data_IF_424541819606
#
_entry.id   IF_424541819606
#
_cell.length_a   1.000
_cell.length_b   1.000
_cell.length_c   1.000
_cell.angle_alpha   90.00
_cell.angle_beta   90.00
_cell.angle_gamma   90.00
#
_symmetry.space_group_name_H-M   'P 1'
#
loop_
_entity.id
_entity.type
_entity.pdbx_description
1 polymer ?
#
# COMPACT_ATOMS: atom_id res chain seq x y z
N UNK A 1 6.35 24.78 16.38
CA UNK A 1 6.79 25.27 15.02
C UNK A 1 5.29 26.17 14.61
N UNK A 2 6.27 27.84 14.71
CA UNK A 2 4.76 28.65 14.12
C UNK A 2 4.37 28.33 12.84
N UNK A 3 3.40 28.63 12.02
CA UNK A 3 2.54 29.03 10.79
C UNK A 3 3.47 29.40 10.08
N UNK A 4 4.67 30.47 10.52
CA UNK A 4 5.29 31.53 9.93
C UNK A 4 6.65 30.91 8.83
N UNK A 5 6.48 29.14 8.80
CA UNK A 5 6.96 28.81 7.57
C UNK A 5 6.48 28.22 6.52
N UNK A 6 5.35 28.30 6.25
CA UNK A 6 4.16 28.26 5.25
C UNK A 6 3.70 29.11 4.40
N UNK A 7 4.51 29.71 3.75
CA UNK A 7 4.22 31.02 2.46
C UNK A 7 5.22 32.15 2.69
N UNK A 8 6.11 32.22 3.75
CA UNK A 8 7.48 33.12 4.06
C UNK A 8 8.23 33.49 3.08
N UNK A 9 9.12 34.57 2.76
CA UNK A 9 9.55 34.71 1.88
C UNK A 9 11.25 33.47 1.66
N UNK A 10 11.60 33.39 3.30
CA UNK A 10 12.40 31.88 3.80
C UNK A 10 12.24 30.97 2.81
N UNK A 11 10.96 30.50 2.73
CA UNK A 11 11.17 29.15 2.13
C UNK A 11 10.96 29.45 0.41
N UNK A 12 10.40 30.77 0.30
CA UNK A 12 10.70 30.88 -1.61
C UNK A 12 12.53 31.04 -2.02
N UNK A 13 12.70 31.09 -1.50
CA UNK A 13 15.06 31.27 -0.94
C UNK A 13 15.27 29.80 -0.94
N UNK A 14 14.67 28.54 -0.96
CA UNK A 14 15.02 27.12 0.14
C UNK A 14 15.98 26.93 -1.46
N UNK A 15 17.23 26.20 -0.82
CA UNK A 15 17.95 25.46 -2.26
C UNK A 15 17.54 24.53 -2.83
N UNK A 16 16.95 23.02 -1.25
CA UNK A 16 16.63 21.79 -1.45
C UNK A 16 15.19 21.76 -0.90
N UNK A 17 14.58 21.31 -2.43
CA UNK A 17 13.07 20.52 -1.42
C UNK A 17 13.39 19.30 -1.26
N UNK A 18 12.60 18.67 -0.15
CA UNK A 18 12.71 17.23 0.33
C UNK A 18 11.15 16.66 0.30
N UNK A 19 10.64 16.21 -0.11
CA UNK A 19 8.86 15.98 -0.21
C UNK A 19 8.76 14.80 0.27
N UNK A 20 8.49 14.16 1.77
CA UNK A 20 8.19 13.57 2.84
C UNK A 20 6.91 13.84 2.92
N UNK A 21 5.92 13.55 1.72
CA UNK A 21 4.55 14.00 2.13
C UNK A 21 3.45 12.52 2.49
N UNK A 22 4.19 11.31 2.28
CA UNK A 22 4.03 10.33 2.14
C UNK A 22 3.12 9.85 0.82
N UNK A 23 2.98 8.46 0.69
CA UNK A 23 2.53 7.81 -0.38
C UNK A 23 1.22 7.20 -0.29
N UNK A 24 0.36 7.26 0.77
CA UNK A 24 -0.96 7.18 1.15
C UNK A 24 -1.46 8.66 1.91
N UNK A 25 -1.09 9.75 1.41
CA UNK A 25 -1.92 10.91 1.85
C UNK A 25 -2.92 11.46 1.21
N UNK A 26 -3.01 11.51 -0.38
CA UNK A 26 -4.64 11.66 -1.17
C UNK A 26 -5.45 10.72 -0.84
N UNK A 27 -5.96 11.04 -0.58
CA UNK A 27 -8.01 9.93 -0.62
C UNK A 27 -8.41 9.67 -1.74
N UNK A 28 -8.83 8.40 -2.24
CA UNK A 28 -10.01 8.51 -3.29
C UNK A 28 -11.11 8.55 -2.68
N UNK A 29 -11.94 9.47 -2.98
CA UNK A 29 -13.35 9.36 -2.73
C UNK A 29 -14.26 8.92 -4.23
N UNK A 30 -14.97 8.13 -4.25
CA UNK A 30 -15.36 7.86 -5.72
C UNK A 30 -16.57 8.28 -6.15
N UNK A 31 -16.98 8.72 -6.76
CA UNK A 31 -17.80 9.58 -7.96
C UNK A 31 -19.34 8.66 -8.15
N UNK A 32 -19.80 8.98 -6.90
CA UNK A 32 -21.44 7.98 -6.63
C UNK A 32 -22.47 9.36 -7.07
N UNK A 33 -23.53 8.86 -7.68
CA UNK A 33 -24.72 10.43 -7.99
C UNK A 33 -25.13 9.89 -6.86
N UNK A 34 -25.47 11.25 -6.29
CA UNK A 34 -26.31 12.02 -4.84
C UNK A 34 -25.74 11.79 -3.87
N UNK A 35 -24.34 11.87 -3.62
CA UNK A 35 -23.31 11.41 -2.28
C UNK A 35 -23.36 12.90 -1.18
N UNK A 36 -23.66 13.89 -1.92
CA UNK A 36 -23.74 15.21 -0.98
C UNK A 36 -25.39 15.10 -0.43
N UNK A 37 -26.27 14.69 -0.77
CA UNK A 37 -27.67 14.16 -0.74
C UNK A 37 -28.25 13.22 0.45
N UNK A 38 -26.98 12.49 0.93
CA UNK A 38 -26.94 11.71 2.23
C UNK A 38 -27.28 12.49 3.55
N UNK A 39 -28.36 12.54 4.35
CA UNK A 39 -28.87 12.99 5.20
C UNK A 39 -28.18 12.77 6.81
N UNK A 40 -27.51 11.46 6.89
CA UNK A 40 -26.60 10.62 7.82
C UNK A 40 -25.15 11.23 7.34
N UNK A 41 -24.24 10.33 8.54
CA UNK A 41 -22.68 11.10 8.85
C UNK A 41 -22.00 10.19 7.50
N UNK A 42 -21.29 10.74 6.83
CA UNK A 42 -20.00 10.40 5.48
C UNK A 42 -18.88 10.54 6.32
N UNK A 43 -18.54 9.07 6.49
CA UNK A 43 -16.81 9.32 6.37
C UNK A 43 -16.14 8.85 5.46
N UNK A 44 -14.70 9.08 5.52
CA UNK A 44 -13.78 8.16 4.39
C UNK A 44 -12.55 8.04 5.18
N UNK A 45 -11.91 6.73 5.39
CA UNK A 45 -10.89 5.86 6.16
C UNK A 45 -9.76 7.12 6.29
N UNK A 46 -9.28 7.28 5.26
CA UNK A 46 -8.04 8.66 5.04
C UNK A 46 -8.53 10.01 5.86
N UNK A 47 -9.64 10.32 6.23
CA UNK A 47 -10.32 11.40 6.52
C UNK A 47 -10.86 11.36 8.00
N UNK A 48 -10.30 10.08 8.62
CA UNK A 48 -10.71 9.99 10.19
C UNK A 48 -10.86 11.30 10.80
N UNK A 49 -12.06 11.66 11.88
CA UNK A 49 -12.06 12.56 12.55
C UNK A 49 -11.54 12.52 13.44
N UNK A 50 -11.06 13.68 14.48
CA UNK A 50 -10.52 13.60 15.49
C UNK A 50 -11.38 12.93 16.53
N UNK A 51 -12.69 13.49 16.55
CA UNK A 51 -13.63 13.40 17.25
C UNK A 51 -13.60 11.26 17.77
N UNK A 52 -14.22 10.59 18.51
CA UNK A 52 -14.81 9.93 18.52
C UNK A 52 -15.88 9.68 17.93
N UNK A 53 -16.19 8.65 16.84
CA UNK A 53 -17.03 8.25 15.90
C UNK A 53 -18.05 7.61 16.67
N UNK A 54 -19.65 7.99 17.38
CA UNK A 54 -20.25 7.00 18.33
C UNK A 54 -21.09 5.98 17.02
N UNK A 55 -20.95 4.60 17.14
CA UNK A 55 -21.65 3.69 16.70
C UNK A 55 -22.56 2.96 16.66
N UNK A 56 -22.49 2.89 18.81
CA UNK A 56 -24.01 2.23 19.01
C UNK A 56 -25.20 2.39 18.66
N UNK A 57 -26.14 1.65 18.57
CA UNK A 57 -27.32 1.65 18.00
C UNK A 57 -27.53 2.26 16.53
N UNK A 58 -26.70 2.32 15.71
CA UNK A 58 -26.61 2.46 14.17
C UNK A 58 -26.52 1.70 13.11
N UNK A 59 -26.97 1.73 12.34
CA UNK A 59 -26.57 1.16 11.01
C UNK A 59 -25.95 1.90 10.20
N UNK A 60 -24.64 1.43 9.99
CA UNK A 60 -23.40 1.36 9.22
C UNK A 60 -23.56 0.87 7.70
N UNK A 61 -23.20 1.63 7.07
CA UNK A 61 -22.64 1.14 5.44
C UNK A 61 -20.99 1.14 5.12
N UNK A 62 -20.69 -0.13 4.96
CA UNK A 62 -18.92 0.50 4.55
C UNK A 62 -18.75 -0.06 2.99
N UNK A 63 -18.52 1.05 2.63
CA UNK A 63 -17.96 0.94 1.07
C UNK A 63 -16.47 0.59 0.54
N UNK A 64 -16.26 -0.79 0.43
CA UNK A 64 -14.72 -0.93 0.20
C UNK A 64 -14.04 -2.28 0.94
N UNK A 65 -13.72 -3.19 0.67
CA UNK A 65 -13.03 -4.02 1.33
C UNK A 65 -11.59 -4.31 1.21
N UNK A 66 -11.08 -3.45 1.14
CA UNK A 66 -9.68 -3.58 0.67
C UNK A 66 -8.39 -3.49 1.67
N UNK A 67 -7.37 -2.82 2.22
CA UNK A 67 -6.78 -3.10 3.45
C UNK A 67 -7.53 -2.45 4.48
N UNK A 68 -7.85 -1.32 4.64
CA UNK A 68 -8.47 -0.19 5.68
C UNK A 68 -9.62 -1.31 5.97
N UNK A 69 -10.54 -1.30 4.67
CA UNK A 69 -11.86 -1.28 5.27
C UNK A 69 -12.06 -3.26 6.35
N UNK A 70 -11.38 -4.32 5.38
CA UNK A 70 -11.29 -5.20 6.39
C UNK A 70 -10.55 -5.05 7.82
N UNK A 71 -9.81 -4.12 7.85
CA UNK A 71 -9.38 -3.79 9.59
C UNK A 71 -10.34 -2.93 10.27
N UNK A 72 -11.24 -2.15 9.68
CA UNK A 72 -12.13 -1.39 10.54
C UNK A 72 -13.27 -2.11 10.78
N UNK A 73 -14.01 -3.36 9.40
CA UNK A 73 -14.83 -3.96 10.10
C UNK A 73 -15.01 -4.40 10.76
N UNK A 74 -14.46 -4.90 11.73
CA UNK A 74 -14.54 -5.75 12.79
C UNK A 74 -14.75 -5.02 13.94
N UNK A 75 -14.13 -3.73 13.80
CA UNK A 75 -14.85 -3.35 15.42
C UNK A 75 -15.68 -2.41 14.84
N UNK A 76 -16.30 -1.99 13.79
CA UNK A 76 -17.40 -1.47 13.87
C UNK A 76 -18.65 -2.70 14.26
N UNK A 77 -18.42 -3.45 13.33
CA UNK A 77 -19.27 -4.82 13.73
C UNK A 77 -19.51 -5.29 15.32
N UNK A 78 -18.18 -4.98 15.91
CA UNK A 78 -18.29 -4.71 17.63
C UNK A 78 -19.44 -4.06 18.65
N UNK A 79 -19.98 -2.02 17.71
CA UNK A 79 -20.45 -1.39 18.29
C UNK A 79 -21.94 -1.05 17.68
N UNK A 80 -21.85 -1.44 16.26
CA UNK A 80 -22.93 -1.20 15.44
C UNK A 80 -23.86 -1.64 15.73
N UNK A 81 -25.35 -1.50 15.79
CA UNK A 81 -26.77 -2.22 15.51
C UNK A 81 -26.41 -3.14 14.37
N UNK A 82 -26.26 -2.65 12.95
CA UNK A 82 -26.03 -3.61 11.96
C UNK A 82 -24.95 -3.16 11.04
N UNK A 83 -23.99 -3.55 10.33
CA UNK A 83 -23.37 -3.55 9.50
C UNK A 83 -23.30 -4.28 8.52
N UNK A 84 -23.07 -2.88 6.75
CA UNK A 84 -23.50 -3.85 5.78
C UNK A 84 -22.35 -3.56 5.15
N UNK A 85 -21.57 -4.54 4.85
CA UNK A 85 -20.50 -3.82 3.93
C UNK A 85 -20.97 -4.62 2.09
N UNK A 86 -20.22 -3.18 1.17
CA UNK A 86 -20.51 -3.68 0.42
C UNK A 86 -19.33 -3.66 -0.40
N UNK A 87 -19.33 -5.24 -1.01
CA UNK A 87 -18.03 -5.81 -1.37
C UNK A 87 -17.86 -5.77 -2.86
N UNK A 88 -17.23 -5.08 -3.84
CA UNK A 88 -17.07 -5.60 -5.19
C UNK A 88 -16.02 -6.33 -5.28
N UNK A 89 -14.82 -6.42 -4.95
CA UNK A 89 -14.19 -7.81 -4.90
C UNK A 89 -13.08 -7.96 -3.50
N UNK A 90 -13.23 -8.98 -3.56
CA UNK A 90 -12.45 -9.57 -2.07
C UNK A 90 -11.04 -9.39 -2.26
N UNK A 91 -10.30 -8.55 -0.99
CA UNK A 91 -8.84 -9.21 -1.01
C UNK A 91 -8.57 -10.25 -0.05
N UNK A 92 -7.01 -11.05 -0.34
CA UNK A 92 -6.47 -11.42 0.20
C UNK A 92 -6.20 -10.91 1.99
N UNK A 93 -6.43 -11.86 3.20
CA UNK A 93 -6.17 -11.17 4.01
C UNK A 93 -5.79 -12.59 5.24
N UNK A 94 -4.51 -11.89 6.08
CA UNK A 94 -3.70 -12.91 6.75
C UNK A 94 -3.61 -12.89 8.35
N UNK A 95 -4.10 -13.70 8.92
CA UNK A 95 -4.24 -13.25 10.46
C UNK A 95 -2.97 -12.35 10.89
N UNK A 96 -3.52 -11.18 11.47
CA UNK A 96 -2.06 -10.47 11.95
C UNK A 96 -1.32 -10.78 13.54
N UNK A 97 -2.23 -11.98 14.32
CA UNK A 97 -1.38 -12.70 14.96
C UNK A 97 -1.16 -11.45 16.30
N UNK A 98 -1.79 -10.30 16.43
CA UNK A 98 -1.39 -9.30 17.39
C UNK A 98 -1.72 -9.62 18.51
N UNK A 99 -0.34 -9.51 19.45
CA UNK A 99 -0.39 -10.14 21.25
C UNK A 99 0.11 -8.81 21.54
N UNK A 100 -0.43 -8.43 23.25
CA UNK A 100 0.86 -7.72 23.93
C UNK A 100 2.05 -8.13 24.13
N UNK A 101 2.68 -7.08 24.28
CA UNK A 101 4.48 -7.33 24.35
C UNK A 101 4.34 -7.78 25.69
N UNK A 102 5.04 -8.83 26.22
CA UNK A 102 5.63 -8.72 27.33
C UNK A 102 7.07 -8.36 27.90
N UNK A 103 7.18 -7.93 29.07
CA UNK A 103 9.19 -7.31 29.69
C UNK A 103 9.88 -8.05 29.13
N UNK A 104 9.52 -9.00 29.37
CA UNK A 104 10.98 -9.82 28.80
C UNK A 104 11.07 -9.88 27.17
N UNK A 105 10.18 -9.62 25.89
CA UNK A 105 10.09 -9.40 24.69
C UNK A 105 10.35 -7.91 24.27
N UNK A 106 10.55 -7.15 25.58
CA UNK A 106 10.69 -5.67 24.72
C UNK A 106 11.92 -5.70 25.20
N UNK A 107 12.47 -6.16 26.73
CA UNK A 107 14.03 -6.19 26.83
C UNK A 107 14.86 -6.94 26.06
N UNK A 108 14.55 -8.26 24.99
CA UNK A 108 15.18 -8.49 24.21
C UNK A 108 15.22 -7.73 22.81
N UNK A 109 13.96 -7.17 22.47
CA UNK A 109 14.42 -6.33 21.14
C UNK A 109 15.05 -5.11 21.86
N UNK A 110 15.04 -4.34 22.86
CA UNK A 110 16.13 -3.31 23.31
C UNK A 110 17.54 -3.58 23.52
N UNK A 111 17.88 -5.18 23.83
CA UNK A 111 19.17 -5.56 23.63
C UNK A 111 19.23 -6.06 22.10
N UNK A 112 18.94 -6.21 21.52
CA UNK A 112 19.25 -6.88 20.04
C UNK A 112 18.72 -6.11 19.13
N UNK A 113 18.86 -4.61 19.66
CA UNK A 113 17.85 -3.53 18.84
C UNK A 113 19.48 -3.27 17.31
N UNK A 114 20.10 -3.03 17.51
CA UNK A 114 21.39 -3.36 16.38
C UNK A 114 21.59 -4.53 15.18
N UNK A 115 21.36 -5.32 16.17
CA UNK A 115 21.96 -7.08 14.83
C UNK A 115 19.70 -7.20 14.55
N UNK A 116 18.56 -6.58 14.83
CA UNK A 116 17.65 -6.91 14.07
C UNK A 116 17.76 -5.57 13.23
N UNK A 117 17.84 -4.61 13.43
CA UNK A 117 18.23 -3.34 12.40
C UNK A 117 19.24 -4.12 11.20
N UNK A 118 20.38 -4.41 11.42
CA UNK A 118 21.08 -5.16 10.55
C UNK A 118 20.45 -5.95 10.09
N UNK A 119 19.69 -6.82 10.34
CA UNK A 119 19.10 -8.08 9.59
C UNK A 119 17.88 -7.29 8.84
N UNK A 120 17.19 -6.66 9.44
CA UNK A 120 15.69 -5.71 8.12
C UNK A 120 16.53 -5.53 6.91
N UNK A 121 17.71 -4.37 6.84
CA UNK A 121 18.64 -4.23 6.07
C UNK A 121 18.67 -4.83 4.79
N UNK A 122 19.07 -6.40 4.92
CA UNK A 122 19.46 -7.16 4.74
C UNK A 122 18.67 -8.18 3.79
N UNK A 123 17.16 -8.06 4.15
CA UNK A 123 16.22 -9.34 3.80
C UNK A 123 15.30 -8.03 2.60
N UNK A 124 14.71 -8.47 1.77
CA UNK A 124 14.25 -8.24 0.76
C UNK A 124 12.85 -7.10 1.10
N UNK A 125 11.66 -7.67 1.88
CA UNK A 125 10.72 -6.43 2.53
C UNK A 125 11.55 -6.03 3.46
N UNK A 126 12.57 -5.69 4.13
CA UNK A 126 12.46 -4.85 5.31
C UNK A 126 12.15 -5.43 6.62
N UNK A 127 11.81 -6.85 6.47
CA UNK A 127 11.11 -7.70 7.43
C UNK A 127 11.77 -8.71 8.15
N UNK A 128 11.16 -9.04 9.82
CA UNK A 128 12.25 -9.98 10.20
C UNK A 128 11.77 -11.51 9.64
N UNK A 129 12.25 -11.47 8.31
CA UNK A 129 11.88 -13.02 7.72
C UNK A 129 12.39 -13.15 6.78
N UNK A 130 13.26 -14.23 6.05
CA UNK A 130 13.85 -14.51 4.78
C UNK A 130 12.56 -15.58 4.19
N UNK A 131 12.95 -15.28 2.42
CA UNK A 131 12.34 -15.90 1.45
C UNK A 131 13.33 -17.99 1.47
N UNK A 132 12.53 -18.87 1.97
CA UNK A 132 12.90 -19.96 1.93
C UNK A 132 14.13 -20.10 0.33
N UNK A 133 14.86 -21.18 0.28
CA UNK A 133 15.39 -21.46 -0.72
C UNK A 133 13.97 -22.86 -1.53
N UNK A 134 13.40 -23.71 -1.12
CA UNK A 134 12.19 -24.44 -1.12
C UNK A 134 11.38 -23.81 -2.13
N UNK A 135 10.91 -24.12 -3.20
CA UNK A 135 9.71 -24.61 -3.50
C UNK A 135 8.56 -25.14 -2.83
N UNK A 136 7.61 -24.41 -3.47
CA UNK A 136 5.91 -25.26 -3.16
C UNK A 136 5.51 -26.63 -3.20
N UNK A 137 6.83 -27.07 -4.83
CA UNK A 137 6.48 -28.42 -5.59
C UNK A 137 8.22 -29.02 -4.41
N UNK A 138 8.74 -28.79 -3.75
CA UNK A 138 9.69 -29.63 -3.78
C UNK A 138 9.02 -30.50 -2.80
N UNK A 139 7.86 -30.49 -1.92
CA UNK A 139 7.05 -30.99 -1.19
C UNK A 139 5.52 -31.98 -1.61
N UNK A 140 5.20 -32.93 -1.31
CA UNK A 140 4.02 -33.26 -1.62
C UNK A 140 2.85 -32.38 -0.62
N UNK A 141 1.40 -32.67 -1.35
CA UNK A 141 0.28 -31.64 -0.78
C UNK A 141 0.38 -31.93 0.85
N UNK A 142 0.07 -32.95 1.47
CA UNK A 142 0.34 -33.13 2.98
C UNK A 142 1.37 -32.39 3.74
N UNK A 143 2.02 -32.46 3.29
CA UNK A 143 3.51 -31.49 3.72
C UNK A 143 3.66 -30.32 3.45
N UNK A 144 2.79 -29.73 2.55
CA UNK A 144 2.67 -28.31 2.06
C UNK A 144 1.47 -27.53 2.84
N UNK A 145 0.64 -28.61 2.96
CA UNK A 145 -0.59 -28.14 3.94
C UNK A 145 0.41 -27.87 4.93
N UNK A 146 0.74 -28.89 5.88
CA UNK A 146 1.16 -28.43 7.12
C UNK A 146 2.47 -27.05 7.21
N UNK A 147 3.22 -26.97 6.14
CA UNK A 147 3.60 -25.81 6.23
C UNK A 147 3.25 -24.29 6.00
N UNK A 148 2.24 -24.69 5.43
CA UNK A 148 0.87 -23.32 5.22
C UNK A 148 0.16 -22.68 6.78
N UNK A 149 -0.26 -24.27 7.13
CA UNK A 149 -0.87 -24.05 8.57
C UNK A 149 -0.09 -23.68 9.44
N UNK A 150 1.02 -24.23 9.66
CA UNK A 150 2.54 -23.28 10.85
C UNK A 150 2.58 -21.72 10.31
N UNK A 151 2.93 -21.70 9.22
CA UNK A 151 2.57 -20.10 8.31
C UNK A 151 1.91 -19.46 8.64
N UNK A 152 0.30 -20.34 8.64
CA UNK A 152 -0.79 -19.13 8.69
C UNK A 152 -1.51 -18.80 10.81
N UNK A 153 -0.77 -19.54 11.44
CA UNK A 153 -0.83 -20.09 13.03
C UNK A 153 0.21 -18.95 13.22
N UNK A 154 1.14 -18.76 12.87
CA UNK A 154 2.49 -17.37 13.46
C UNK A 154 1.57 -16.36 12.71
N UNK A 155 0.78 -16.45 11.54
CA UNK A 155 0.30 -15.01 10.64
C UNK A 155 1.17 -14.47 10.44
N UNK A 156 0.77 -12.75 10.25
CA UNK A 156 2.01 -11.99 9.77
C UNK A 156 2.25 -11.93 8.37
N UNK A 157 2.91 -11.01 7.47
CA UNK A 157 3.09 -10.85 6.36
C UNK A 157 4.31 -12.57 5.89
N UNK A 158 4.53 -12.98 6.40
CA UNK A 158 5.47 -14.17 6.57
C UNK A 158 4.93 -15.05 5.97
N UNK A 159 3.44 -15.70 6.16
CA UNK A 159 2.66 -16.53 5.01
C UNK A 159 2.81 -16.10 3.70
N UNK A 160 3.22 -15.20 2.89
CA UNK A 160 3.92 -14.64 1.68
C UNK A 160 5.24 -15.58 1.39
N UNK A 161 5.91 -15.55 2.55
CA UNK A 161 7.66 -16.53 2.43
C UNK A 161 7.16 -18.07 3.00
N UNK A 162 6.43 -18.56 3.05
CA UNK A 162 6.27 -20.12 3.05
C UNK A 162 7.14 -20.58 2.41
N UNK A 163 6.63 -20.35 0.70
CA UNK A 163 7.37 -20.84 -0.10
C UNK A 163 8.23 -19.39 -1.00
N UNK A 164 9.44 -20.08 -2.06
CA UNK A 164 10.07 -18.57 -2.39
C UNK A 164 9.07 -18.68 -3.61
N UNK A 165 8.61 -19.80 -4.52
CA UNK A 165 7.94 -19.21 -5.84
C UNK A 165 6.22 -18.86 -5.50
N UNK A 166 5.83 -18.60 -4.38
CA UNK A 166 4.44 -18.61 -4.46
C UNK A 166 3.99 -16.94 -4.46
N UNK A 167 4.69 -16.11 -4.73
CA UNK A 167 4.99 -14.45 -5.58
C UNK A 167 5.35 -14.40 -7.05
N UNK A 168 5.70 -15.73 -7.60
CA UNK A 168 6.35 -15.87 -8.50
C UNK A 168 5.65 -16.52 -9.80
N UNK A 169 5.26 -17.44 -9.55
CA UNK A 169 4.29 -18.63 -10.34
C UNK A 169 3.26 -19.00 -10.14
N UNK A 170 2.19 -18.81 -11.03
CA UNK A 170 0.84 -19.17 -10.81
C UNK A 170 0.77 -20.03 -10.04
N UNK A 171 1.58 -21.19 -10.13
CA UNK A 171 1.25 -22.93 -10.14
C UNK A 171 1.43 -23.16 -8.40
N UNK A 172 2.69 -22.15 -7.74
CA UNK A 172 2.83 -22.31 -6.81
C UNK A 172 1.69 -21.35 -5.89
N UNK A 173 1.53 -20.20 -6.90
CA UNK A 173 0.59 -19.64 -6.08
C UNK A 173 -1.36 -19.95 -5.76
N UNK A 174 -1.51 -21.03 -6.60
CA UNK A 174 -2.90 -21.64 -6.66
C UNK A 174 -3.31 -22.05 -5.46
N UNK A 175 -1.76 -23.03 -4.61
CA UNK A 175 -1.75 -23.75 -4.08
C UNK A 175 -1.97 -22.89 -2.48
N UNK A 176 -1.29 -21.77 -2.19
CA UNK A 176 -1.74 -20.40 -1.35
C UNK A 176 -3.20 -19.95 -1.62
N UNK A 177 -3.38 -19.81 -2.58
CA UNK A 177 -4.97 -19.35 -2.79
C UNK A 177 -5.74 -20.42 -1.95
N UNK A 178 -5.99 -21.99 -2.34
CA UNK A 178 -6.28 -23.20 -2.05
C UNK A 178 -6.60 -23.04 -0.60
N UNK A 179 -5.29 -22.85 -0.22
CA UNK A 179 -5.13 -23.18 1.55
C UNK A 179 -6.09 -21.99 1.94
N UNK A 180 -6.26 -21.12 1.30
CA UNK A 180 -6.67 -19.58 2.09
C UNK A 180 -8.40 -19.55 2.21
N UNK A 181 -8.12 -20.22 0.84
CA UNK A 181 -10.04 -20.83 0.81
C UNK A 181 -10.50 -21.27 1.77
N UNK A 182 -10.02 -22.11 1.71
CA UNK A 182 -10.30 -23.24 2.91
C UNK A 182 -10.83 -23.03 4.09
N UNK A 183 -9.56 -22.03 4.49
CA UNK A 183 -9.43 -21.15 6.22
C UNK A 183 -10.89 -20.54 5.99
N UNK A 184 -11.07 -19.60 5.36
CA UNK A 184 -12.20 -19.16 4.64
C UNK A 184 -13.61 -19.68 4.96
N UNK A 185 -13.82 -20.78 4.27
CA UNK A 185 -14.69 -21.60 4.40
C UNK A 185 -15.06 -22.62 5.74
N UNK A 186 -13.78 -22.89 6.14
CA UNK A 186 -14.14 -23.55 7.91
C UNK A 186 -14.39 -22.18 8.86
N UNK A 187 -13.93 -20.88 8.45
CA UNK A 187 -14.35 -19.74 9.48
C UNK A 187 -15.87 -19.07 8.84
N UNK A 188 -15.88 -19.05 7.99
CA UNK A 188 -17.21 -18.23 7.69
C UNK A 188 -18.62 -19.62 7.54
N UNK A 189 -20.02 -19.52 8.54
CA UNK A 189 -20.39 -20.70 8.61
C UNK A 189 -21.51 -20.49 7.72
N UNK A 190 -21.73 -18.78 7.03
CA UNK A 190 -22.50 -18.48 5.98
C UNK A 190 -22.38 -19.24 4.52
N UNK A 191 -22.40 -19.65 3.83
CA UNK A 191 -21.63 -20.61 2.11
C UNK A 191 -21.68 -19.50 1.13
N UNK A 192 -22.84 -18.91 1.25
CA UNK A 192 -23.11 -17.87 0.22
C UNK A 192 -21.89 -16.15 0.48
N UNK A 193 -22.18 -15.96 1.79
CA UNK A 193 -20.56 -15.68 2.17
C UNK A 193 -19.59 -15.77 2.28
N UNK A 194 -18.87 -17.05 2.20
CA UNK A 194 -17.61 -17.70 2.21
C UNK A 194 -17.56 -17.44 0.53
N UNK A 195 -18.52 -17.88 -0.34
CA UNK A 195 -18.39 -17.48 -1.83
C UNK A 195 -17.91 -16.10 -2.32
N UNK A 196 -18.95 -15.28 -1.52
CA UNK A 196 -18.85 -14.13 -1.99
C UNK A 196 -16.97 -13.50 -1.81
N UNK A 197 -16.74 -14.52 -0.51
CA UNK A 197 -15.06 -13.85 0.11
C UNK A 197 -13.86 -14.33 -0.53
N UNK A 198 -14.22 -15.67 -1.28
CA UNK A 198 -13.07 -16.46 -1.89
C UNK A 198 -13.20 -15.93 -3.12
N UNK A 199 -14.62 -15.27 -3.96
CA UNK A 199 -14.43 -15.00 -5.50
C UNK A 199 -13.21 -13.88 -6.11
N UNK A 200 -11.96 -14.11 -5.82
CA UNK A 200 -10.55 -13.62 -6.02
C UNK A 200 -10.67 -13.31 -7.52
N UNK A 201 -10.31 -12.28 -7.62
CA UNK A 201 -9.89 -11.36 -9.52
C UNK A 201 -8.57 -11.30 -9.63
N UNK A 202 -7.54 -11.92 -8.67
CA UNK A 202 -6.39 -11.58 -9.09
C UNK A 202 -5.35 -12.92 -7.78
N UNK A 203 -4.40 -13.16 -8.81
CA UNK A 203 -3.56 -13.79 -7.65
C UNK A 203 -3.03 -13.75 -6.12
N UNK A 204 -2.76 -14.36 -4.98
CA UNK A 204 -2.81 -14.15 -3.98
C UNK A 204 -1.17 -12.89 -4.18
N UNK A 205 -0.94 -12.22 -2.92
CA UNK A 205 -0.06 -10.81 -3.54
C UNK A 205 -0.07 -9.83 -4.69
N UNK A 206 -0.81 -10.20 -5.22
CA UNK A 206 -0.74 -8.84 -6.58
C UNK A 206 -1.44 -7.88 -6.13
N UNK A 207 -2.35 -8.15 -5.13
CA UNK A 207 -2.38 -7.07 -4.57
C UNK A 207 -2.16 -6.93 -3.03
N UNK A 208 -1.82 -5.93 -2.30
CA UNK A 208 -1.16 -5.88 -0.85
C UNK A 208 -2.00 -6.71 0.00
N UNK A 209 -1.74 -8.24 0.82
CA UNK A 209 -2.61 -9.11 1.98
C UNK A 209 -2.28 -7.75 2.46
N UNK A 210 -3.37 -7.99 3.32
CA UNK A 210 -4.18 -7.39 4.34
C UNK A 210 -3.95 -8.24 5.46
N UNK A 211 -3.16 -7.67 6.90
CA UNK A 211 -3.54 -8.51 8.05
C UNK A 211 -4.88 -7.92 9.30
N UNK A 212 -5.39 -9.23 8.81
CA UNK A 212 -6.63 -9.04 10.04
C UNK A 212 -6.99 -10.03 11.09
N UNK A 213 -7.62 -9.11 12.19
CA UNK A 213 -7.96 -9.37 13.51
C UNK A 213 -9.59 -9.63 13.59
N UNK A 214 -9.99 -11.02 13.11
CA UNK A 214 -11.49 -11.46 13.56
C UNK A 214 -12.30 -11.21 12.29
N UNK A 215 -11.51 -10.66 10.97
CA UNK A 215 -12.15 -10.35 9.93
C UNK A 215 -13.28 -10.92 9.16
N UNK A 216 -13.18 -12.35 9.15
CA UNK A 216 -13.81 -13.62 8.78
C UNK A 216 -14.96 -14.16 9.19
N UNK A 217 -14.22 -14.32 10.96
CA UNK A 217 -15.28 -14.58 11.87
C UNK A 217 -16.44 -13.42 12.51
N UNK A 218 -16.27 -12.10 12.53
CA UNK A 218 -17.21 -11.11 12.34
C UNK A 218 -18.94 -11.81 11.40
N UNK A 219 -18.42 -12.41 9.91
CA UNK A 219 -19.40 -12.56 9.09
C UNK A 219 -20.09 -13.54 10.07
N UNK A 220 -19.99 -14.18 10.69
CA UNK A 220 -21.02 -15.53 11.75
C UNK A 220 -21.49 -14.17 12.91
N UNK A 221 -21.86 -12.99 12.76
CA UNK A 221 -22.33 -12.35 14.13
C UNK A 221 -23.61 -12.11 13.00
N UNK A 222 -25.14 -12.32 13.77
CA UNK A 222 -26.41 -11.58 13.19
C UNK A 222 -26.54 -10.34 12.79
N UNK A 223 -25.24 -9.60 13.05
CA UNK A 223 -25.71 -7.59 12.81
C UNK A 223 -24.73 -7.81 11.77
N UNK A 224 -23.80 -8.44 10.89
CA UNK A 224 -23.25 -8.17 10.02
C UNK A 224 -23.74 -8.82 8.73
N UNK A 225 -24.40 -8.03 7.73
CA UNK A 225 -24.57 -8.21 6.25
C UNK A 225 -23.23 -7.79 4.88
N UNK A 226 -23.33 -8.71 4.10
CA UNK A 226 -22.47 -8.71 3.06
C UNK A 226 -23.17 -8.45 1.58
N UNK A 227 -23.10 -7.62 1.07
CA UNK A 227 -23.66 -7.06 -0.19
C UNK A 227 -22.61 -7.29 -1.01
N UNK A 228 -22.61 -8.21 -2.53
CA UNK A 228 -21.77 -8.61 -3.70
C UNK A 228 -21.95 -7.39 -4.83
N UNK A 229 -20.99 -6.62 -4.80
CA UNK A 229 -21.49 -5.57 -6.14
C UNK A 229 -21.07 -5.67 -7.39
N UNK A 230 -21.24 -7.08 -7.55
CA UNK A 230 -20.80 -7.55 -8.60
C UNK A 230 -22.14 -7.96 -9.09
N UNK A 231 -22.98 -8.45 -8.46
CA UNK A 231 -24.39 -8.91 -8.50
C UNK A 231 -25.52 -7.85 -8.30
N UNK A 232 -24.71 -6.78 -7.70
CA UNK A 232 -25.70 -5.54 -6.59
C UNK A 232 -25.53 -4.36 -6.78
N UNK A 233 -24.94 -3.80 -7.76
CA UNK A 233 -24.16 -2.99 -7.81
C UNK A 233 -24.74 -1.67 -7.16
N UNK A 234 -23.80 -0.55 -6.92
CA UNK A 234 -24.71 1.05 -6.04
C UNK A 234 -25.03 1.44 -7.52
N UNK A 235 -26.04 2.29 -7.62
CA UNK A 235 -26.75 2.93 -8.49
C UNK A 235 -26.77 4.55 -8.40
N UNK A 236 -26.72 4.89 -6.64
CA UNK A 236 -26.77 6.02 -5.94
C UNK A 236 -26.91 5.94 -4.61
N UNK A 237 -26.38 6.83 -4.29
CA UNK A 237 -26.52 7.81 -2.58
C UNK A 237 -28.20 8.32 -2.74
N UNK A 238 -28.81 7.92 -1.95
CA UNK A 238 -29.98 8.97 -1.33
C UNK A 238 -29.90 9.33 -0.25
N UNK A 239 -30.78 9.92 0.39
CA UNK A 239 -30.71 10.89 1.34
C UNK A 239 -31.09 9.65 2.98
N UNK A 240 -31.51 8.68 2.84
CA UNK A 240 -32.01 7.70 3.18
C UNK A 240 -30.63 6.96 3.13
N UNK A 241 -29.79 6.54 2.06
CA UNK A 241 -28.50 5.49 2.51
C UNK A 241 -28.03 5.32 1.31
N UNK A 242 -27.92 4.18 0.59
CA UNK A 242 -27.29 3.59 -0.71
C UNK A 242 -28.53 2.82 -1.35
N UNK A 243 -28.81 3.21 -2.57
CA UNK A 243 -29.26 2.36 -3.45
C UNK A 243 -28.53 1.57 -4.24
N UNK A 244 -28.86 0.00 -4.31
CA UNK A 244 -28.22 -0.64 -4.95
C UNK A 244 -29.03 -1.41 -6.37
N UNK A 245 -28.33 -1.75 -7.34
CA UNK A 245 -30.32 -2.70 -8.56
C UNK A 245 -31.20 -3.00 -7.91
N UNK A 246 -30.50 -3.97 -6.59
CA UNK A 246 -31.87 -4.60 -5.92
C UNK A 246 -32.99 -4.19 -5.21
N UNK A 247 -31.79 -3.51 -3.94
CA UNK A 247 -32.40 -2.75 -2.80
C UNK A 247 -31.85 -1.44 -2.71
N UNK A 248 -32.70 -1.08 -1.51
CA UNK A 248 -32.04 0.67 -0.82
C UNK A 248 -31.62 -0.12 0.42
N UNK A 249 -30.94 0.56 1.03
CA UNK A 249 -30.04 0.03 2.19
C UNK A 249 -30.50 1.71 3.25
N UNK A 250 -31.31 1.28 3.94
CA UNK A 250 -31.23 2.81 4.93
C UNK A 250 -29.93 2.93 6.22
N UNK A 251 -28.80 3.87 5.95
CA UNK A 251 -28.25 4.11 7.28
C UNK A 251 -28.02 5.29 7.65
N UNK A 252 -28.05 5.09 8.93
CA UNK A 252 -27.32 6.42 9.81
C UNK A 252 -26.04 7.04 9.49
N UNK A 253 -24.94 5.98 8.99
CA UNK A 253 -23.24 6.27 8.73
C UNK A 253 -22.97 5.47 7.35
N UNK A 254 -22.38 6.14 6.49
CA UNK A 254 -21.59 5.46 5.17
C UNK A 254 -19.88 5.92 5.79
N UNK A 255 -19.31 4.43 5.28
CA UNK A 255 -18.02 4.61 5.46
C UNK A 255 -17.12 4.11 4.00
N UNK A 256 -16.37 5.26 3.82
CA UNK A 256 -15.94 4.84 2.36
C UNK A 256 -14.46 4.49 2.68
N UNK A 257 -13.92 2.79 2.69
CA UNK A 257 -12.99 2.46 2.52
C UNK A 257 -12.18 2.36 1.34
N UNK A 258 -12.54 3.17 0.24
CA UNK A 258 -12.05 3.12 -1.09
C UNK A 258 -11.17 3.43 -1.51
N UNK A 259 -9.88 3.71 -0.80
CA UNK A 259 -8.48 3.99 -0.73
C UNK A 259 -8.06 5.14 -1.22
N UNK A 260 -7.22 5.20 -2.01
CA UNK A 260 -5.78 6.45 -1.84
C UNK A 260 -5.51 6.52 -3.10
N UNK A 261 -5.47 7.51 -3.85
CA UNK A 261 -4.68 7.95 -4.81
C UNK A 261 -3.16 7.80 -4.77
N UNK A 262 -2.61 6.44 -4.30
CA UNK A 262 -1.12 5.77 -3.96
C UNK A 262 0.19 6.60 -5.08
N UNK A 263 1.15 6.73 -4.06
CA UNK A 263 2.41 6.90 -4.25
C UNK A 263 2.66 8.72 -5.10
N UNK A 264 1.82 8.75 -6.29
CA UNK A 264 1.90 10.13 -6.74
C UNK A 264 1.13 10.96 -6.58
N UNK A 265 -0.30 10.85 -6.41
CA UNK A 265 -1.61 11.60 -5.73
C UNK A 265 -1.33 13.20 -4.53
N UNK A 266 -0.27 12.57 -3.79
CA UNK A 266 0.39 13.65 -2.96
C UNK A 266 1.00 14.65 -3.11
N UNK A 267 1.97 14.33 -4.17
CA UNK A 267 3.29 14.95 -4.56
C UNK A 267 2.59 16.21 -5.77
N UNK A 268 1.72 15.18 -6.54
CA UNK A 268 0.97 15.72 -7.85
C UNK A 268 0.41 16.70 -7.05
N UNK A 269 -0.69 16.55 -6.57
CA UNK A 269 -1.16 17.91 -5.75
C UNK A 269 -0.12 19.65 -4.91
N UNK A 270 0.78 19.28 -4.37
CA UNK A 270 2.10 20.43 -4.21
C UNK A 270 1.73 20.97 -5.30
N UNK A 271 1.55 20.85 -6.82
CA UNK A 271 2.02 21.36 -8.02
C UNK A 271 2.93 21.78 -8.02
N UNK A 272 4.04 21.19 -8.10
CA UNK A 272 5.35 21.56 -8.22
C UNK A 272 5.93 21.85 -10.11
N UNK A 273 6.98 23.28 -9.40
CA UNK A 273 6.85 23.08 -11.02
C UNK A 273 8.74 23.21 -11.24
N UNK A 274 9.27 22.69 -12.47
CA UNK A 274 10.64 22.40 -12.95
C UNK A 274 10.95 23.75 -13.64
N UNK A 275 11.96 23.09 -13.83
CA UNK A 275 12.75 24.41 -15.10
C UNK A 275 12.04 24.52 -16.37
N UNK A 276 12.15 25.43 -16.66
CA UNK A 276 11.53 26.23 -18.19
C UNK A 276 9.50 25.78 -17.44
N UNK A 277 9.53 26.19 -16.36
CA UNK A 277 8.08 26.42 -16.05
C UNK A 277 6.81 25.00 -16.09
N UNK A 278 7.99 24.01 -16.61
CA UNK A 278 7.66 22.37 -16.38
C UNK A 278 6.22 21.89 -15.24
N UNK A 279 4.99 21.98 -15.39
CA UNK A 279 4.32 21.74 -14.10
C UNK A 279 4.68 20.19 -13.91
N UNK A 280 4.84 19.39 -12.72
CA UNK A 280 4.93 17.84 -12.73
C UNK A 280 3.78 16.86 -12.63
N UNK A 281 2.99 17.84 -12.63
CA UNK A 281 1.55 17.17 -12.94
C UNK A 281 1.24 16.70 -14.72
N UNK A 282 2.37 17.52 -15.50
CA UNK A 282 2.57 17.74 -17.05
C UNK A 282 3.22 16.49 -17.40
N UNK A 283 4.26 16.42 -16.55
CA UNK A 283 5.52 15.61 -16.90
C UNK A 283 5.09 14.29 -16.57
N UNK A 284 4.50 13.84 -15.55
CA UNK A 284 4.23 12.60 -14.69
C UNK A 284 3.00 11.76 -15.74
N UNK A 285 2.18 12.81 -16.50
CA UNK A 285 0.92 12.47 -17.60
C UNK A 285 0.88 10.97 -17.71
N UNK A 286 1.84 10.60 -18.53
CA UNK A 286 2.00 8.97 -19.40
C UNK A 286 2.72 8.17 -17.99
N UNK A 287 2.87 8.53 -16.91
CA UNK A 287 3.27 7.85 -15.70
C UNK A 287 4.46 8.48 -14.94
N UNK A 288 4.78 8.48 -13.34
CA UNK A 288 6.38 8.77 -13.26
C UNK A 288 7.07 8.30 -13.75
N UNK A 289 8.16 9.08 -13.54
CA UNK A 289 9.73 9.08 -14.32
C UNK A 289 10.31 10.19 -13.20
N UNK A 290 10.88 8.83 -12.78
CA UNK A 290 12.24 9.14 -11.48
C UNK A 290 13.70 7.98 -12.06
N UNK A 291 14.30 8.78 -10.85
CA UNK A 291 15.94 8.15 -10.89
C UNK A 291 15.54 7.49 -9.87
N UNK A 292 15.83 5.89 -8.96
CA UNK A 292 15.87 5.33 -8.05
C UNK A 292 14.65 5.78 -6.76
N UNK A 293 13.67 6.46 -7.71
CA UNK A 293 11.95 7.31 -6.72
C UNK A 293 12.63 8.53 -5.87
N UNK A 294 14.02 8.63 -6.34
CA UNK A 294 14.38 9.89 -5.06
C UNK A 294 14.30 11.68 -6.15
N UNK A 295 14.63 10.96 -7.21
CA UNK A 295 15.31 12.22 -8.17
C UNK A 295 14.17 12.46 -9.56
N UNK A 296 13.77 13.52 -9.80
CA UNK A 296 12.75 13.67 -11.35
C UNK A 296 13.42 14.76 -12.21
N UNK A 297 13.97 14.37 -13.31
CA UNK A 297 14.71 15.28 -14.32
C UNK A 297 13.41 16.74 -14.38
N UNK A 298 14.46 17.37 -14.78
CA UNK A 298 14.27 18.86 -15.22
C UNK A 298 13.17 19.32 -13.53
N UNK A 299 13.81 19.03 -12.48
CA UNK A 299 13.32 19.32 -10.99
C UNK A 299 14.56 18.98 -10.56
N UNK A 300 15.57 20.46 -10.56
CA UNK A 300 16.81 20.28 -9.34
C UNK A 300 16.41 20.69 -8.27
N UNK A 301 17.40 19.81 -7.56
CA UNK A 301 17.34 20.04 -5.76
C UNK A 301 15.92 19.40 -5.08
N UNK A 302 15.00 18.67 -6.64
CA UNK A 302 14.20 18.48 -5.47
C UNK A 302 14.51 16.57 -5.51
N UNK A 303 14.03 16.34 -4.02
CA UNK A 303 14.45 14.98 -3.55
C UNK A 303 12.77 14.66 -2.96
N UNK A 304 12.32 12.87 -3.31
CA UNK A 304 11.49 12.73 -3.33
C UNK A 304 11.64 11.35 -2.00
N UNK A 305 11.11 11.43 -0.59
CA UNK A 305 11.00 10.21 0.32
C UNK A 305 9.89 9.12 -0.20
N UNK A 306 10.61 8.07 -0.62
CA UNK A 306 9.27 7.01 -0.58
C UNK A 306 8.77 6.98 -1.84
N UNK A 307 8.96 7.87 -3.02
CA UNK A 307 8.74 8.24 -4.56
C UNK A 307 8.50 7.08 -5.45
N UNK A 308 7.87 7.24 -6.20
CA UNK A 308 7.45 5.89 -6.96
C UNK A 308 9.02 6.22 -7.92
N UNK A 309 9.26 4.37 -7.80
CA UNK A 309 10.33 3.94 -8.29
C UNK A 309 11.18 3.05 -7.54
N UNK A 310 10.75 3.95 -6.00
CA UNK A 310 11.56 3.58 -5.00
C UNK A 310 11.04 1.88 -4.47
N UNK A 311 11.37 1.27 -3.36
CA UNK A 311 10.73 -0.17 -3.19
C UNK A 311 9.43 0.30 -2.58
N UNK A 312 9.42 1.31 -1.66
CA UNK A 312 7.75 2.62 -0.76
C UNK A 312 7.19 0.94 -0.13
N UNK A 313 5.81 0.87 -0.64
CA UNK A 313 4.79 -0.19 -0.30
C UNK A 313 5.14 -1.24 -0.40
N UNK A 314 5.87 -2.00 -1.03
CA UNK A 314 6.35 -3.17 -1.23
C UNK A 314 7.38 -3.71 -0.04
N UNK A 315 7.91 -3.02 0.98
CA UNK A 315 9.07 -3.25 1.77
C UNK A 315 8.35 -2.55 3.25
N UNK A 316 9.50 -2.69 4.63
CA UNK A 316 9.05 -1.74 5.29
C UNK A 316 9.42 -0.56 5.34
N UNK A 317 8.32 0.65 5.29
CA UNK A 317 8.27 1.78 4.99
C UNK A 317 9.30 2.66 5.86
N UNK A 318 9.72 2.61 7.47
CA UNK A 318 10.12 2.99 8.17
C UNK A 318 11.63 2.70 7.47
N UNK A 319 12.36 1.34 7.16
CA UNK A 319 13.45 0.78 6.75
C UNK A 319 14.82 1.59 5.48
N UNK A 320 12.78 1.72 4.54
CA UNK A 320 13.49 2.24 3.13
C UNK A 320 13.64 4.05 4.04
N UNK A 321 12.59 4.58 4.62
CA UNK A 321 12.73 6.03 4.63
C UNK A 321 14.20 6.40 5.28
N UNK A 322 14.62 6.00 6.30
CA UNK A 322 16.02 5.74 7.31
C UNK A 322 17.06 6.14 5.86
N UNK A 323 16.74 4.80 4.55
CA UNK A 323 18.20 4.87 3.77
C UNK A 323 18.01 5.66 2.88
N UNK A 324 16.60 6.63 2.37
CA UNK A 324 16.49 7.34 1.85
C UNK A 324 17.08 8.84 2.34
N UNK A 325 17.05 9.07 3.62
CA UNK A 325 17.32 9.92 3.97
C UNK A 325 18.83 10.26 4.51
N UNK A 326 19.31 8.70 4.81
CA UNK A 326 20.80 8.37 4.98
C UNK A 326 22.02 8.97 3.41
N UNK A 327 20.91 8.45 2.22
CA UNK A 327 21.19 9.26 0.49
C UNK A 327 21.11 10.10 0.35
N UNK A 328 20.25 10.97 0.79
CA UNK A 328 19.18 12.09 0.27
C UNK A 328 20.65 12.92 1.39
N UNK A 329 20.97 13.20 2.76
CA UNK A 329 21.89 13.62 3.41
C UNK A 329 23.70 13.40 2.69
N UNK A 330 23.99 12.68 2.46
CA UNK A 330 25.10 12.13 2.16
C UNK A 330 25.16 13.02 0.46
N UNK A 331 24.13 13.13 -0.24
CA UNK A 331 23.88 13.73 -1.62
C UNK A 331 24.35 15.12 -1.66
N UNK A 332 23.79 15.91 -0.60
CA UNK A 332 23.25 17.15 -0.03
C UNK A 332 25.08 17.84 0.37
N UNK A 333 25.74 16.64 1.46
CA UNK A 333 26.89 17.03 1.71
C UNK A 333 27.24 17.02 0.59
N UNK A 334 27.72 15.99 -0.50
CA UNK A 334 28.87 16.16 -1.43
C UNK A 334 28.68 17.42 -2.26
N UNK A 335 27.47 18.15 -2.87
CA UNK A 335 27.15 19.17 -3.35
C UNK A 335 27.57 20.45 -2.89
N UNK A 336 27.22 20.31 -1.46
CA UNK A 336 28.33 21.29 -0.34
C UNK A 336 30.00 21.83 -0.59
N UNK A 337 30.53 20.60 0.02
CA UNK A 337 32.11 20.55 0.04
C UNK A 337 32.36 20.30 -1.27
N UNK A 338 31.75 20.29 -2.64
CA UNK A 338 32.04 20.36 -3.87
C UNK A 338 31.71 21.88 -4.26
N UNK A 339 31.29 22.49 -3.46
CA UNK A 339 30.55 23.78 -4.04
C UNK A 339 29.78 23.80 -5.68
N UNK A 340 28.98 22.68 -5.22
CA UNK A 340 27.59 22.64 -6.70
C UNK A 340 26.45 22.73 -6.15
N UNK A 341 26.14 24.03 -6.93
CA UNK A 341 24.65 24.44 -6.70
C UNK A 341 23.41 23.68 -7.00
N UNK A 342 23.70 22.56 -8.04
CA UNK A 342 22.54 21.59 -8.28
C UNK A 342 22.15 20.48 -8.58
N UNK A 343 21.49 19.63 -8.18
CA UNK A 343 21.35 18.01 -8.59
C UNK A 343 20.24 17.60 -9.32
N UNK A 344 20.09 16.97 -10.30
CA UNK A 344 18.89 16.95 -11.00
C UNK A 344 19.19 14.91 -11.91
N UNK A 345 17.95 14.31 -11.67
CA UNK A 345 18.42 13.11 -12.61
C UNK A 345 18.47 13.67 -14.26
N UNK A 346 19.12 12.53 -14.88
CA UNK A 346 19.35 13.01 -16.63
C UNK A 346 17.64 12.02 -16.89
N UNK A 347 17.19 12.43 -18.27
CA UNK A 347 16.19 11.55 -18.56
C UNK A 347 17.04 10.50 -19.13
N UNK A 348 17.52 9.78 -19.75
CA UNK A 348 18.70 8.46 -19.54
C UNK A 348 18.72 7.95 -18.09
N UNK A 349 19.58 8.58 -17.09
CA UNK A 349 19.47 7.98 -15.67
C UNK A 349 17.72 7.59 -15.48
N UNK A 350 16.88 7.73 -15.59
CA UNK A 350 15.42 7.34 -15.41
C UNK A 350 14.94 6.59 -16.46
N UNK A 351 14.82 6.85 -17.35
CA UNK A 351 14.44 5.88 -18.22
C UNK A 351 15.13 3.73 -18.09
N UNK A 352 16.67 4.45 -17.84
CA UNK A 352 17.29 3.28 -17.55
C UNK A 352 16.75 2.84 -16.00
N UNK A 353 16.17 3.60 -15.14
CA UNK A 353 15.93 3.11 -13.91
C UNK A 353 14.50 2.65 -14.27
N UNK A 354 13.59 3.32 -15.21
CA UNK A 354 12.13 2.31 -15.65
C UNK A 354 12.29 1.49 -16.28
N UNK A 355 13.55 0.79 -16.72
CA UNK A 355 13.64 -0.53 -17.96
C UNK A 355 14.16 -1.44 -16.64
N UNK A 356 14.41 -1.12 -15.65
CA UNK A 356 15.33 -1.89 -14.29
C UNK A 356 13.64 -2.71 -13.65
N UNK A 357 12.85 -1.40 -13.41
CA UNK A 357 11.50 -1.90 -12.63
C UNK A 357 10.71 -2.71 -13.38
N UNK A 358 10.80 -2.23 -14.59
CA UNK A 358 9.89 -3.27 -15.94
C UNK A 358 10.10 -4.69 -15.75
N UNK A 359 11.84 -4.79 -16.19
CA UNK A 359 12.57 -6.33 -15.93
C UNK A 359 12.51 -6.97 -15.06
N UNK A 360 12.27 -5.83 -13.75
CA UNK A 360 12.11 -6.94 -12.21
C UNK A 360 10.34 -7.13 -12.09
N UNK A 361 9.27 -6.45 -12.12
CA UNK A 361 8.30 -6.67 -12.34
C UNK A 361 7.70 -7.66 -13.26
N UNK A 362 8.41 -8.11 -14.41
CA UNK A 362 8.59 -9.32 -14.84
C UNK A 362 8.16 -10.62 -14.50
N UNK A 363 9.45 -10.66 -13.77
CA UNK A 363 9.43 -11.96 -12.67
C UNK A 363 8.18 -12.47 -11.43
N UNK A 364 7.34 -10.98 -11.18
CA UNK A 364 6.40 -11.60 -10.62
C UNK A 364 5.24 -11.87 -10.75
N UNK A 365 4.01 -12.07 -9.75
CA UNK A 365 2.46 -11.79 -9.78
C UNK A 365 2.18 -10.45 -10.27
N UNK A 366 2.28 -9.56 -9.54
CA UNK A 366 2.13 -8.20 -9.37
C UNK A 366 1.25 -7.54 -10.72
N UNK A 367 1.15 -7.69 -11.98
CA UNK A 367 1.08 -7.20 -12.70
C UNK A 367 -0.20 -8.18 -13.75
N UNK A 368 -0.62 -9.49 -12.55
CA UNK A 368 -1.81 -10.10 -13.02
C UNK A 368 -2.89 -9.65 -12.40
N UNK A 369 -2.95 -8.68 -11.80
CA UNK A 369 -4.44 -7.92 -10.47
C UNK A 369 -5.14 -7.33 -12.07
N UNK A 370 -6.19 -7.27 -12.02
CA UNK A 370 -7.00 -6.96 -12.96
C UNK A 370 -7.31 -4.85 -12.28
N UNK A 371 -6.48 -4.70 -11.28
CA UNK A 371 -7.01 -3.37 -10.92
C UNK A 371 -5.99 -3.56 -9.69
N UNK A 372 -4.87 -2.83 -9.66
CA UNK A 372 -4.61 -2.62 -8.26
C UNK A 372 -3.42 -0.91 -8.27
N UNK A 373 -3.65 -0.33 -7.20
CA UNK A 373 -2.92 0.52 -6.71
C UNK A 373 -1.47 0.60 -7.17
N UNK A 374 -0.41 -0.29 -7.14
CA UNK A 374 0.95 -0.67 -7.57
C UNK A 374 0.79 0.06 -9.43
N UNK A 375 0.00 0.09 -9.84
CA UNK A 375 -0.26 0.07 -11.00
C UNK A 375 -0.90 1.54 -11.73
N UNK A 376 -1.28 2.58 -10.50
CA UNK A 376 -2.30 3.59 -10.94
C UNK A 376 -3.44 3.22 -11.29
N UNK A 377 -4.04 2.36 -11.65
CA UNK A 377 -5.03 2.32 -12.56
C UNK A 377 -6.31 1.53 -11.42
N UNK A 378 -6.33 2.04 -10.18
CA UNK A 378 -7.05 1.99 -9.20
C UNK A 378 -8.11 3.73 -9.27
N UNK A 379 -7.34 4.67 -9.85
CA UNK A 379 -7.50 6.09 -9.82
C UNK A 379 -7.81 6.49 -11.83
N UNK A 380 -9.19 6.57 -12.13
CA UNK A 380 -9.90 6.75 -13.48
C UNK A 380 -8.82 8.25 -14.49
N UNK A 381 -8.04 7.76 -15.02
CA UNK A 381 -8.07 8.94 -15.98
C UNK A 381 -6.26 8.53 -16.07
N UNK A 382 -5.64 8.05 -14.76
CA UNK A 382 -4.10 7.74 -14.37
C UNK A 382 -3.12 6.98 -15.65
N UNK A 383 -2.27 6.54 -15.90
CA UNK A 383 -1.57 6.17 -16.31
C UNK A 383 -1.50 4.99 -15.64
N UNK A 384 -1.78 3.67 -16.64
CA UNK A 384 -0.73 2.33 -15.99
C UNK A 384 0.17 1.81 -16.28
N UNK A 385 1.33 2.46 -14.72
CA UNK A 385 2.33 2.10 -14.96
C UNK A 385 2.75 1.41 -13.31
N UNK A 386 3.83 0.11 -13.67
CA UNK A 386 4.07 0.02 -12.09
C UNK A 386 4.99 0.67 -11.24
N UNK A 387 4.52 1.11 -10.40
CA UNK A 387 4.91 2.35 -9.33
C UNK A 387 6.26 2.02 -8.41
N UNK A 388 5.66 0.73 -7.93
CA UNK A 388 7.09 0.23 -6.58
C UNK A 388 7.96 0.09 -7.59
N UNK A 389 9.20 0.08 -6.30
CA UNK A 389 10.49 -0.81 -6.93
C UNK A 389 10.52 -2.76 -6.56
N UNK A 390 10.27 -3.56 -7.39
CA UNK A 390 9.96 -4.74 -7.11
C UNK A 390 11.32 -5.99 -6.70
N UNK A 391 12.32 -5.03 -7.08
CA UNK A 391 13.31 -5.84 -6.85
C UNK A 391 14.18 -6.65 -5.57
N UNK A 392 13.43 -5.41 -4.56
CA UNK A 392 13.78 -5.83 -3.21
C UNK A 392 14.71 -4.47 -3.01
N UNK A 393 14.53 -4.17 -1.63
CA UNK A 393 15.95 -3.65 -0.59
C UNK A 393 17.38 -3.93 -0.81
N UNK A 394 18.04 -5.35 -0.84
CA UNK A 394 19.24 -5.25 -0.87
C UNK A 394 19.72 -4.57 -2.65
N UNK A 395 18.61 -5.42 -3.66
CA UNK A 395 19.22 -4.89 -4.98
C UNK A 395 18.99 -3.34 -4.65
N UNK A 396 18.55 -2.66 -4.20
CA UNK A 396 17.95 -1.06 -4.13
C UNK A 396 18.62 -0.39 -3.37
N UNK A 397 19.39 -1.02 -2.57
CA UNK A 397 20.56 -0.44 -1.73
C UNK A 397 21.64 -0.29 -2.35
N UNK A 398 22.05 -1.13 -3.32
CA UNK A 398 23.09 -1.50 -4.11
C UNK A 398 23.48 -0.38 -5.23
N UNK A 399 22.19 -0.42 -5.89
CA UNK A 399 21.97 0.51 -6.79
C UNK A 399 21.88 2.38 -6.62
N UNK A 400 21.86 2.52 -5.16
CA UNK A 400 21.72 3.59 -4.37
C UNK A 400 23.45 3.81 -4.38
N UNK A 401 23.83 3.01 -3.58
CA UNK A 401 25.37 2.95 -2.93
C UNK A 401 26.25 2.79 -4.16
N UNK A 402 25.82 2.43 -5.18
CA UNK A 402 26.54 2.40 -6.71
C UNK A 402 26.25 4.07 -7.21
N UNK A 403 25.65 4.81 -7.11
CA UNK A 403 25.31 6.06 -7.55
C UNK A 403 26.80 6.93 -6.53
N UNK A 404 26.22 6.99 -5.50
CA UNK A 404 27.09 7.79 -4.00
C UNK A 404 28.67 7.02 -4.52
N UNK A 405 29.10 6.06 -4.87
CA UNK A 405 30.66 5.62 -4.70
C UNK A 405 30.84 5.94 -6.48
N UNK A 406 30.12 6.49 -7.16
CA UNK A 406 30.51 7.21 -8.64
C UNK A 406 30.42 8.81 -8.78
N UNK A 407 30.44 9.62 -7.50
CA UNK A 407 30.38 10.69 -7.16
C UNK A 407 29.18 11.52 -7.71
N UNK A 408 27.96 10.26 -7.98
CA UNK A 408 26.90 10.92 -8.75
C UNK A 408 26.69 11.28 -10.04
N UNK A 409 28.17 10.90 -10.61
CA UNK A 409 28.31 10.85 -12.20
C UNK A 409 27.20 10.85 -13.22
N UNK A 410 25.95 9.85 -13.07
CA UNK A 410 25.22 9.19 -13.55
C UNK A 410 23.55 10.70 -13.50
N UNK A 411 24.66 11.70 -12.87
CA UNK A 411 23.23 12.74 -12.71
C UNK A 411 24.01 13.92 -12.75
N UNK A 412 23.02 15.06 -13.15
CA UNK A 412 23.23 16.83 -13.80
C UNK A 412 23.68 17.31 -12.67
N UNK A 413 24.72 17.40 -12.44
CA UNK A 413 25.75 18.40 -11.29
C UNK A 413 25.96 19.71 -11.83
N UNK A 414 25.50 20.79 -11.02
CA UNK A 414 25.70 21.84 -11.21
C UNK A 414 26.44 22.85 -10.18
#
# INVERSE_FOLDING_TARGET
>A
IGFCLVGSEMCIRDRYLICAVGSLSSINLPTIKGINQFKGQLHHSGRWPKKNINFKNKIVGQVGTGSTGIQIAPEIAKKAKKLILFQRSPNFSIPARNRKLSNTNIKNYKKNFNKLRSFLKRTPGGHPFEFPKKSAFDFNEAKRNQMYEKSWHYGTLSFRATFNDIVKTIKANKTAVKFIENKIYSTVKNREYAKILTNFDHPFTAKRPTLNTNYYEMFNKKNVELVDLKENPIIKITKRGIKTKKNEYTLDKIIFATGFDALTGSIEKLNITGKKGIKLTKYWKSGPKSFLGLLVPNFPNMFIVSGPGSPSVLTNVPVQIEQHVEWITKCIKFLENNKRQSIESTNEAAKKWQKEITSSVKKTLFMKAKSSWYKGDNIPGKSKSFLPYPGGMPKYRKACLKVEKTNYKELKII
#
